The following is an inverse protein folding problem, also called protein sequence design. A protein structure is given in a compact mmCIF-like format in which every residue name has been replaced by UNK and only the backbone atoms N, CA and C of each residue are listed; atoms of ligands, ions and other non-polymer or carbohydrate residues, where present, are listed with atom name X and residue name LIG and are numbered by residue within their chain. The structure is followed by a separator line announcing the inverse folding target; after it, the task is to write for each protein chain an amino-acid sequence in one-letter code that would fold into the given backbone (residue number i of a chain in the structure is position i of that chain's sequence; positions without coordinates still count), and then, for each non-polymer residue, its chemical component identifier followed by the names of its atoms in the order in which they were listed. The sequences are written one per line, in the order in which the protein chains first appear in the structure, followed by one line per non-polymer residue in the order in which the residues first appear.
data_IF_341091037607
#
_entry.id   IF_341091037607
#
_cell.length_a   1.000
_cell.length_b   1.000
_cell.length_c   1.000
_cell.angle_alpha   90.00
_cell.angle_beta   90.00
_cell.angle_gamma   90.00
#
_symmetry.space_group_name_H-M   'P 1'
#
loop_
_entity.id
_entity.type
_entity.pdbx_description
1 polymer ?
#
# COMPACT_ATOMS: atom_id res chain seq x y z
N UNK A 1 9.35 -5.04 10.96
CA UNK A 1 9.96 -4.12 10.10
C UNK A 1 9.77 -2.68 10.39
N UNK A 2 10.78 -2.05 10.61
CA UNK A 2 10.84 -0.64 10.89
C UNK A 2 10.19 0.78 9.65
N UNK A 3 9.25 1.02 9.82
CA UNK A 3 9.00 2.36 9.21
C UNK A 3 9.52 3.72 9.29
N UNK A 4 10.05 4.25 8.33
CA UNK A 4 10.00 5.61 8.84
C UNK A 4 8.75 6.82 8.92
N UNK A 5 8.51 7.71 9.36
CA UNK A 5 6.86 8.26 9.34
C UNK A 5 7.61 9.42 7.73
N UNK A 6 6.28 9.27 7.46
CA UNK A 6 6.38 10.08 6.05
C UNK A 6 5.63 11.46 5.81
N UNK A 7 6.39 12.25 6.12
CA UNK A 7 5.13 13.98 6.01
C UNK A 7 5.03 14.05 4.59
N UNK A 8 3.48 14.16 3.69
CA UNK A 8 2.80 14.53 3.07
C UNK A 8 2.92 15.80 2.72
N UNK A 9 2.81 16.45 1.52
CA UNK A 9 3.04 17.91 0.77
C UNK A 9 1.28 18.49 1.35
N UNK A 10 0.42 17.66 2.20
CA UNK A 10 -0.73 18.30 2.74
C UNK A 10 -0.45 18.96 3.73
N UNK A 11 0.60 18.39 4.82
CA UNK A 11 0.93 19.04 5.82
C UNK A 11 0.90 17.77 6.89
N UNK A 12 -0.02 17.11 6.76
CA UNK A 12 -0.22 15.55 7.23
C UNK A 12 0.97 14.74 7.20
N UNK A 13 1.56 14.13 8.75
CA UNK A 13 2.06 13.34 8.91
C UNK A 13 2.00 11.70 8.91
N UNK A 14 1.98 10.94 7.75
CA UNK A 14 1.64 9.42 7.99
C UNK A 14 3.09 8.75 8.85
N UNK A 15 2.50 8.43 9.69
CA UNK A 15 3.21 8.11 11.31
C UNK A 15 3.84 6.11 10.48
N UNK A 16 5.00 6.39 10.52
CA UNK A 16 5.56 4.51 10.61
C UNK A 16 5.36 3.68 10.64
N UNK A 17 4.70 3.63 12.07
CA UNK A 17 4.00 2.14 12.52
C UNK A 17 2.61 2.20 11.83
N UNK A 18 1.75 3.21 11.08
CA UNK A 18 0.82 2.58 10.57
C UNK A 18 1.09 2.44 8.86
N UNK A 19 2.04 3.01 8.59
CA UNK A 19 2.76 2.24 7.34
C UNK A 19 3.36 0.45 7.24
N UNK A 20 4.16 0.48 8.44
CA UNK A 20 4.31 -1.01 8.59
C UNK A 20 3.17 -1.73 9.18
N UNK A 21 1.61 -1.62 9.59
CA UNK A 21 0.58 -2.60 9.51
C UNK A 21 -0.06 -2.36 8.07
N UNK A 22 -0.13 -1.73 7.51
CA UNK A 22 -0.81 -1.72 6.30
C UNK A 22 0.06 -2.32 5.56
N UNK A 23 1.77 -2.62 5.19
CA UNK A 23 2.47 -3.02 4.43
C UNK A 23 2.13 -4.38 4.84
N UNK A 24 2.26 -4.65 6.10
CA UNK A 24 1.58 -6.14 6.62
C UNK A 24 0.63 -7.09 6.70
N UNK A 25 -0.46 -6.16 6.21
CA UNK A 25 -1.58 -6.61 6.20
C UNK A 25 -1.74 -6.72 4.59
N UNK A 26 -1.44 -5.80 3.74
CA UNK A 26 -1.46 -6.26 2.27
C UNK A 26 -0.28 -7.38 1.92
N UNK A 27 0.92 -7.36 2.41
CA UNK A 27 1.92 -8.59 2.28
C UNK A 27 0.80 -10.00 2.99
N UNK A 28 -0.02 -9.88 3.74
CA UNK A 28 -0.56 -11.30 4.40
C UNK A 28 -1.93 -11.94 3.50
N UNK A 29 -2.53 -10.37 2.90
CA UNK A 29 -3.37 -10.67 1.80
C UNK A 29 -2.76 -10.86 0.36
N UNK A 30 -1.68 -10.69 0.18
CA UNK A 30 -0.95 -11.40 -1.40
C UNK A 30 -0.68 -12.64 -1.15
N UNK A 31 -0.01 -13.09 0.50
CA UNK A 31 0.10 -14.51 0.66
C UNK A 31 -1.47 -15.50 0.99
N UNK A 32 -2.09 -14.92 1.62
CA UNK A 32 -3.69 -15.83 1.45
C UNK A 32 -4.51 -16.02 0.22
N UNK A 33 -3.87 -14.82 -1.00
CA UNK A 33 -4.46 -14.90 -2.31
C UNK A 33 -3.30 -16.45 -2.91
N UNK A 34 -2.28 -16.74 -2.03
CA UNK A 34 -1.20 -17.85 -2.60
C UNK A 34 -0.29 -17.13 -3.67
N UNK A 35 -0.52 -15.98 -4.36
CA UNK A 35 0.52 -15.28 -5.39
C UNK A 35 1.88 -15.47 -4.49
N UNK A 36 2.95 -15.62 -5.93
CA UNK A 36 4.07 -15.71 -5.62
C UNK A 36 4.56 -14.11 -5.73
N UNK A 37 5.87 -14.16 -5.00
CA UNK A 37 6.12 -12.72 -4.97
C UNK A 37 6.39 -11.94 -6.59
N UNK A 38 6.68 -12.62 -7.63
CA UNK A 38 6.48 -11.47 -9.35
C UNK A 38 4.95 -11.12 -9.02
N UNK A 39 4.00 -12.18 -9.02
CA UNK A 39 2.49 -11.89 -8.86
C UNK A 39 2.19 -10.78 -8.28
N UNK A 40 2.53 -10.87 -7.18
CA UNK A 40 2.27 -10.30 -6.14
C UNK A 40 2.64 -8.04 -6.34
N UNK A 41 3.96 -8.47 -6.66
CA UNK A 41 4.80 -7.49 -7.48
C UNK A 41 3.96 -6.59 -8.81
N UNK A 42 3.86 -7.66 -9.88
CA UNK A 42 2.88 -6.90 -10.80
C UNK A 42 1.31 -6.36 -10.13
N UNK A 43 0.77 -7.23 -9.20
CA UNK A 43 -0.59 -6.51 -8.83
C UNK A 43 -0.27 -5.26 -7.71
N UNK A 44 0.93 -5.06 -6.97
CA UNK A 44 1.20 -4.33 -6.10
C UNK A 44 1.26 -2.70 -7.20
N UNK A 45 1.99 -2.98 -8.78
CA UNK A 45 2.16 -2.26 -9.93
C UNK A 45 0.97 -1.67 -10.35
N UNK A 46 -0.03 -2.32 -10.06
CA UNK A 46 -1.31 -2.04 -10.99
C UNK A 46 -1.83 -1.48 -9.92
N UNK A 47 -1.75 -1.61 -8.74
CA UNK A 47 -2.66 -0.69 -7.58
C UNK A 47 -2.20 0.68 -7.91
N UNK A 48 -0.51 0.73 -7.85
CA UNK A 48 -0.12 2.04 -7.42
C UNK A 48 -0.29 2.81 -8.73
N UNK A 49 -0.34 2.22 -10.29
CA UNK A 49 -1.02 2.68 -11.39
C UNK A 49 -2.47 3.67 -11.12
N UNK A 50 -3.64 2.57 -10.81
CA UNK A 50 -4.79 2.79 -10.43
C UNK A 50 -4.52 4.05 -9.60
N UNK A 51 -4.35 4.12 -8.10
CA UNK A 51 -4.11 5.13 -7.10
C UNK A 51 -3.71 6.55 -8.10
N UNK A 52 -2.81 6.36 -8.83
CA UNK A 52 -2.23 7.41 -9.60
C UNK A 52 -3.69 8.24 -10.17
N UNK A 53 -4.73 7.62 -10.94
CA UNK A 53 -5.48 7.73 -11.93
C UNK A 53 -6.49 8.69 -10.79
N UNK A 54 -6.80 8.57 -9.48
CA UNK A 54 -7.47 8.90 -8.17
C UNK A 54 -6.69 10.19 -7.60
N UNK A 55 -7.77 11.56 -7.21
CA UNK A 55 -7.43 12.36 -6.78
C UNK A 55 -7.83 12.09 -5.21
N UNK A 56 -8.42 10.97 -4.84
CA UNK A 56 -8.81 10.99 -3.47
C UNK A 56 -8.58 9.24 -3.47
N UNK A 57 -8.72 8.62 -2.52
CA UNK A 57 -8.91 7.37 -2.34
C UNK A 57 -9.87 6.97 -1.99
N UNK A 58 -10.81 6.35 -2.88
CA UNK A 58 -11.93 6.07 -2.09
C UNK A 58 -12.47 4.20 -2.36
N UNK A 59 -13.42 3.57 -1.65
CA UNK A 59 -13.63 2.30 -1.55
C UNK A 59 -14.09 2.22 -3.23
N UNK A 60 -13.19 1.51 -4.14
CA UNK A 60 -14.01 0.57 -5.15
C UNK A 60 -14.63 -0.40 -4.77
N UNK A 61 -16.46 -0.46 -5.18
CA UNK A 61 -17.12 -1.44 -5.33
C UNK A 61 -17.06 -2.17 -6.20
#
# INVERSE_FOLDING_TARGET
MMFQSVQLNNGKVLQGEKIGELVTDIVNKLSEAGLSCDEARIVLGKTESVLGEFSSIQKID
#
